data_IF_951135376948
#
_entry.id   IF_951135376948
#
_cell.length_a   1.000
_cell.length_b   1.000
_cell.length_c   1.000
_cell.angle_alpha   90.00
_cell.angle_beta   90.00
_cell.angle_gamma   90.00
#
_symmetry.space_group_name_H-M   'P 1'
#
loop_
_entity.id
_entity.type
_entity.pdbx_description
1 polymer ?
#
# COMPACT_ATOMS: atom_id res chain seq x y z
N UNK A 1 -7.16 15.56 1.42
CA UNK A 1 -6.06 16.21 1.22
C UNK A 1 -4.47 16.77 2.39
N UNK A 2 -3.73 15.92 2.72
CA UNK A 2 -2.85 16.81 2.89
C UNK A 2 -1.58 18.12 2.29
N UNK A 3 -1.89 18.88 1.91
CA UNK A 3 -1.21 19.77 1.27
C UNK A 3 0.58 20.34 1.98
N UNK A 4 1.17 20.18 1.12
CA UNK A 4 2.47 21.21 1.30
C UNK A 4 2.22 22.37 1.21
N UNK A 5 2.98 23.20 2.03
CA UNK A 5 3.07 24.85 2.04
C UNK A 5 4.41 25.33 1.04
N UNK A 6 3.94 24.89 -0.30
CA UNK A 6 5.11 25.04 -1.04
C UNK A 6 4.51 25.36 -2.53
N UNK A 7 5.03 26.39 -3.26
CA UNK A 7 4.66 26.80 -4.86
C UNK A 7 5.12 25.86 -6.04
N UNK A 8 4.75 25.39 -6.79
CA UNK A 8 4.47 24.78 -8.03
C UNK A 8 4.67 23.49 -7.63
N UNK A 9 5.23 22.72 -8.66
CA UNK A 9 4.99 20.99 -8.93
C UNK A 9 5.78 20.40 -7.56
N UNK A 10 4.79 19.37 -7.42
CA UNK A 10 5.37 18.83 -6.09
C UNK A 10 5.30 17.42 -6.02
N UNK A 11 5.93 16.31 -5.74
CA UNK A 11 5.25 14.77 -5.44
C UNK A 11 4.10 14.97 -4.78
N UNK A 12 3.18 13.63 -5.56
CA UNK A 12 1.62 13.63 -4.67
C UNK A 12 2.04 11.94 -4.23
N UNK A 13 1.29 11.79 -3.46
CA UNK A 13 0.88 10.04 -3.01
C UNK A 13 -0.26 9.80 -2.32
N UNK A 14 -1.36 9.21 -3.20
CA UNK A 14 -1.89 8.02 -2.99
C UNK A 14 -1.97 7.21 -1.34
N UNK A 15 -2.45 7.20 -0.52
CA UNK A 15 -2.04 6.56 1.00
C UNK A 15 -3.99 5.25 0.42
N UNK A 16 -3.12 4.05 0.95
CA UNK A 16 -4.50 3.01 1.19
C UNK A 16 -3.95 2.87 2.53
N UNK A 17 -5.41 2.58 3.59
CA UNK A 17 -4.45 2.25 4.48
C UNK A 17 -4.79 0.75 5.51
N UNK A 18 -4.10 0.96 6.56
CA UNK A 18 -4.22 -0.97 6.96
C UNK A 18 -5.46 -1.03 7.37
N UNK A 19 -5.76 -2.03 8.08
CA UNK A 19 -6.66 -2.36 9.33
C UNK A 19 -7.53 -3.95 8.95
N UNK A 20 -6.84 -4.82 8.29
CA UNK A 20 -6.77 -6.17 8.29
C UNK A 20 -8.03 -6.22 7.24
N UNK A 21 -8.57 -5.08 6.19
CA UNK A 21 -9.72 -5.39 5.08
C UNK A 21 -10.79 -4.51 6.01
N UNK A 22 -10.97 -4.49 7.06
CA UNK A 22 -12.61 -4.58 8.18
C UNK A 22 -12.37 -3.68 8.92
N UNK A 23 -11.64 -2.92 8.88
CA UNK A 23 -11.27 -1.49 9.62
C UNK A 23 -10.24 -0.42 8.88
N UNK A 24 -10.43 0.65 10.05
CA UNK A 24 -9.43 1.69 9.33
C UNK A 24 -10.24 2.33 8.27
N UNK A 25 -9.62 4.23 8.20
CA UNK A 25 -9.80 5.20 7.57
C UNK A 25 -8.31 6.25 6.74
N UNK A 26 -8.92 7.11 6.43
CA UNK A 26 -7.46 7.53 5.87
C UNK A 26 -6.80 8.36 6.91
N UNK A 27 -7.20 8.53 7.97
CA UNK A 27 -6.69 8.85 9.05
C UNK A 27 -5.44 8.25 9.74
N UNK A 28 -5.52 6.72 9.17
CA UNK A 28 -4.46 5.79 10.07
C UNK A 28 -3.17 5.73 10.08
N UNK A 29 -2.36 6.86 9.11
CA UNK A 29 -1.28 6.80 8.90
C UNK A 29 -1.23 8.63 8.33
N UNK A 30 -1.68 9.16 9.56
CA UNK A 30 -1.58 10.65 9.30
C UNK A 30 0.02 11.23 9.93
N UNK A 31 0.11 10.66 10.67
CA UNK A 31 1.83 10.96 11.51
C UNK A 31 2.87 11.27 10.18
N UNK A 32 2.77 9.84 9.04
CA UNK A 32 3.62 9.84 8.23
C UNK A 32 2.98 11.03 7.21
N UNK A 33 1.23 11.13 6.77
CA UNK A 33 1.35 11.87 6.35
C UNK A 33 1.72 13.84 6.58
N UNK A 34 1.56 13.75 7.95
CA UNK A 34 2.09 15.01 8.80
C UNK A 34 3.55 15.28 8.24
N UNK A 35 4.82 14.77 8.49
CA UNK A 35 5.81 14.67 8.23
C UNK A 35 6.46 14.88 6.29
N UNK A 36 5.43 14.44 5.80
CA UNK A 36 5.63 14.40 4.01
C UNK A 36 4.98 15.25 3.67
N UNK A 37 3.88 16.27 4.45
CA UNK A 37 3.33 17.20 4.18
C UNK A 37 4.31 18.73 4.55
N UNK A 38 4.66 18.57 5.48
CA UNK A 38 5.93 19.39 5.85
C UNK A 38 7.37 19.23 5.73
N UNK A 39 7.85 18.56 4.71
CA UNK A 39 8.89 18.06 4.03
C UNK A 39 8.21 18.25 2.39
N UNK A 40 7.24 18.75 2.01
CA UNK A 40 6.54 19.55 0.75
C UNK A 40 5.89 18.06 -0.27
N UNK A 41 5.75 16.88 0.34
CA UNK A 41 4.92 15.90 -0.38
C UNK A 41 3.60 16.76 -0.11
N UNK A 42 2.63 16.39 -1.36
CA UNK A 42 1.42 16.39 -0.60
C UNK A 42 0.78 15.01 -0.23
N UNK A 43 -0.24 14.87 -0.25
CA UNK A 43 -1.10 12.76 0.23
C UNK A 43 -2.82 13.58 0.13
N UNK A 44 -2.91 12.27 -0.91
CA UNK A 44 -4.50 11.90 -0.58
C UNK A 44 -5.05 10.81 -0.13
N UNK A 45 -4.75 10.73 0.82
CA UNK A 45 -5.37 9.62 1.51
C UNK A 45 -7.14 9.25 1.76
N UNK A 46 -7.04 7.85 0.90
CA UNK A 46 -8.26 7.22 0.49
C UNK A 46 -9.34 6.44 1.70
N UNK A 47 -10.39 6.86 1.67
CA UNK A 47 -11.46 5.65 1.87
C UNK A 47 -11.95 4.54 1.04
N UNK A 48 -12.13 3.36 1.17
CA UNK A 48 -12.61 2.53 -0.05
C UNK A 48 -13.07 1.62 1.14
N UNK A 49 -14.09 0.75 0.44
CA UNK A 49 -15.07 0.05 0.99
C UNK A 49 -14.39 -1.15 1.44
N UNK A 50 -14.95 -1.65 2.77
CA UNK A 50 -14.23 -2.42 3.72
C UNK A 50 -15.04 -4.09 3.67
N UNK A 51 -14.32 -4.97 4.10
CA UNK A 51 -14.99 -6.19 3.88
C UNK A 51 -16.35 -6.85 4.44
N UNK A 52 -16.57 -5.82 5.20
CA UNK A 52 -18.71 -5.61 5.64
C UNK A 52 -19.23 -5.34 4.62
N UNK A 53 -18.46 -4.25 3.90
CA UNK A 53 -19.60 -3.53 2.41
C UNK A 53 -19.62 -4.45 1.16
N UNK A 54 -17.85 -5.01 0.89
CA UNK A 54 -17.74 -5.72 0.17
C UNK A 54 -16.40 -6.45 -0.05
N UNK A 55 -16.49 -8.25 -0.59
CA UNK A 55 -15.47 -8.60 -1.06
C UNK A 55 -14.06 -8.47 -1.90
N UNK A 56 -12.85 -8.63 -1.65
CA UNK A 56 -12.31 -8.51 -2.73
C UNK A 56 -12.92 -9.04 -4.52
N UNK A 57 -12.64 -8.34 -5.32
CA UNK A 57 -11.59 -7.41 -5.61
C UNK A 57 -11.96 -5.91 -5.49
N UNK A 58 -13.50 -5.44 -4.30
CA UNK A 58 -13.84 -4.47 -4.61
C UNK A 58 -12.86 -3.37 -4.11
N UNK A 59 -12.22 -3.35 -2.68
CA UNK A 59 -11.50 -2.34 -2.31
C UNK A 59 -9.84 -2.13 -3.38
N UNK A 60 -9.80 -3.18 -4.44
CA UNK A 60 -8.74 -2.57 -4.55
C UNK A 60 -8.87 -1.52 -6.13
N UNK A 61 -10.82 -2.07 -6.55
CA UNK A 61 -11.31 -1.58 -7.81
C UNK A 61 -11.19 -0.29 -7.31
N UNK A 62 -11.78 0.18 -6.17
CA UNK A 62 -11.65 1.83 -5.02
C UNK A 62 -10.42 2.13 -5.78
N UNK A 63 -9.56 1.51 -4.84
CA UNK A 63 -8.13 2.05 -4.80
C UNK A 63 -7.61 2.14 -6.38
N UNK A 64 -7.49 1.58 -7.19
CA UNK A 64 -7.85 2.37 -8.56
C UNK A 64 -8.63 3.46 -9.62
N UNK A 65 -9.22 3.58 -8.79
CA UNK A 65 -10.79 4.16 -9.25
C UNK A 65 -9.96 5.68 -8.24
N UNK A 66 -9.68 5.72 -7.32
CA UNK A 66 -9.14 6.74 -6.53
C UNK A 66 -7.52 7.48 -7.06
N UNK A 67 -6.62 6.06 -7.64
CA UNK A 67 -5.89 6.69 -8.29
C UNK A 67 -6.35 7.70 -9.37
N UNK A 68 -7.36 6.66 -10.45
CA UNK A 68 -8.01 7.28 -11.59
C UNK A 68 -8.11 9.05 -11.31
N UNK A 69 -8.68 9.15 -10.83
CA UNK A 69 -10.14 10.26 -9.62
C UNK A 69 -9.15 11.16 -9.46
N UNK A 70 -8.03 10.82 -8.44
CA UNK A 70 -7.60 11.96 -8.31
C UNK A 70 -6.43 12.96 -9.52
N UNK A 71 -5.99 11.51 -10.75
CA UNK A 71 -5.45 11.75 -11.75
C UNK A 71 -6.20 12.92 -12.33
N UNK A 72 -7.17 12.56 -12.85
CA UNK A 72 -8.76 13.61 -13.37
C UNK A 72 -9.20 14.51 -12.97
N UNK A 73 -8.66 14.85 -11.20
CA UNK A 73 -9.08 15.61 -10.88
C UNK A 73 -8.35 17.31 -10.44
N UNK A 74 -7.13 16.57 -10.79
CA UNK A 74 -5.72 17.11 -10.31
C UNK A 74 -6.06 19.13 -10.64
N UNK A 75 -6.44 19.44 -11.88
CA UNK A 75 -6.31 20.80 -12.34
C UNK A 75 -8.16 21.39 -10.97
N UNK A 76 -8.86 20.19 -10.96
CA UNK A 76 -10.06 21.24 -10.01
C UNK A 76 -9.77 21.54 -8.51
N UNK A 77 -8.45 20.23 -8.11
CA UNK A 77 -8.26 20.78 -6.66
C UNK A 77 -7.27 21.14 -6.61
N UNK A 78 -6.40 21.84 -7.68
CA UNK A 78 -5.12 22.89 -7.77
C UNK A 78 -4.04 21.98 -7.32
N UNK A 79 -3.98 21.00 -7.49
CA UNK A 79 -2.67 20.10 -7.68
C UNK A 79 -1.94 19.99 -8.82
N UNK A 80 -0.56 20.91 -8.66
CA UNK A 80 0.44 20.38 -9.46
C UNK A 80 1.57 19.34 -9.08
N UNK A 81 0.96 18.19 -9.74
CA UNK A 81 1.61 16.88 -9.75
C UNK A 81 2.86 16.62 -10.15
N UNK A 82 4.18 16.49 -9.77
CA UNK A 82 5.67 16.35 -10.62
C UNK A 82 5.58 14.63 -10.57
N UNK A 83 4.97 13.92 -10.09
CA UNK A 83 5.01 12.84 -9.82
C UNK A 83 4.32 11.99 -8.80
N UNK A 84 3.24 11.02 -8.95
CA UNK A 84 2.54 10.46 -8.26
C UNK A 84 3.19 8.96 -7.70
N UNK A 85 3.33 9.11 -6.18
CA UNK A 85 3.50 7.48 -5.65
C UNK A 85 2.55 7.06 -4.75
N UNK A 86 2.44 5.70 -4.42
CA UNK A 86 1.70 5.24 -3.75
C UNK A 86 2.28 4.55 -2.42
N UNK A 87 1.28 5.04 -1.11
CA UNK A 87 1.60 4.24 -0.04
C UNK A 87 0.25 3.53 0.57
N UNK A 88 0.72 2.47 0.87
CA UNK A 88 -0.18 1.46 2.02
C UNK A 88 0.45 1.41 2.80
N UNK A 89 -0.04 0.71 3.71
CA UNK A 89 0.09 -0.05 5.39
C UNK A 89 -0.93 -0.91 5.46
N UNK A 90 0.29 -2.59 6.03
CA UNK A 90 -0.58 -3.30 6.24
C UNK A 90 -1.68 -4.09 4.85
N UNK A 91 -2.59 -4.34 5.49
CA UNK A 91 -3.45 -4.56 4.47
C UNK A 91 -4.03 -3.85 3.08
N UNK A 92 -3.43 -2.31 3.35
CA UNK A 92 -3.89 -1.29 2.43
C UNK A 92 -2.52 -1.59 1.10
N UNK A 93 -1.00 -2.23 1.99
CA UNK A 93 -0.10 -2.27 0.89
C UNK A 93 -0.57 -3.29 -0.04
N UNK A 94 -1.30 -4.43 0.43
CA UNK A 94 -1.89 -5.73 -0.80
C UNK A 94 -2.76 -4.93 -2.07
N UNK A 95 -3.55 -4.06 -1.12
CA UNK A 95 -4.51 -3.48 -2.24
C UNK A 95 -3.64 -2.45 -3.47
N UNK A 96 -2.78 -1.54 -2.51
CA UNK A 96 -2.04 -0.78 -3.70
C UNK A 96 -0.81 -1.80 -4.25
N UNK A 97 -0.44 -2.56 -3.48
CA UNK A 97 0.74 -3.44 -4.42
C UNK A 97 0.14 -3.72 -5.85
N UNK A 98 -1.02 -4.44 -5.46
CA UNK A 98 -2.14 -5.06 -6.59
C UNK A 98 -2.05 -4.10 -7.80
N UNK A 99 -2.23 -2.73 -7.06
CA UNK A 99 -2.41 -1.59 -8.59
C UNK A 99 -1.41 -1.44 -8.90
N UNK A 100 -0.21 -0.95 -8.13
CA UNK A 100 1.47 -0.65 -8.74
C UNK A 100 2.12 -1.88 -9.30
N UNK A 101 1.27 -2.79 -9.70
CA UNK A 101 2.34 -4.00 -10.05
C UNK A 101 1.16 -4.16 -11.15
N UNK A 102 -0.31 -3.93 -11.55
CA UNK A 102 -0.91 -4.07 -12.65
C UNK A 102 -2.08 -2.81 -12.69
N UNK A 103 -1.74 -2.13 -12.73
CA UNK A 103 -2.72 -1.09 -12.91
C UNK A 103 -3.58 -0.81 -13.90
N UNK A 104 -3.29 -1.74 -14.63
CA UNK A 104 -4.74 -1.99 -16.17
C UNK A 104 -5.34 -3.30 -15.82
N UNK A 105 -5.02 -3.96 -14.87
CA UNK A 105 -5.71 -5.35 -14.56
C UNK A 105 -7.76 -4.58 -14.74
N UNK A 106 -8.08 -5.65 -15.62
CA UNK A 106 -9.80 -5.31 -16.05
C UNK A 106 -10.32 -6.07 -14.75
N UNK A 107 -9.57 -7.18 -13.74
CA UNK A 107 -10.19 -7.85 -12.56
C UNK A 107 -10.73 -6.26 -11.27
N UNK A 108 -9.52 -5.18 -11.79
CA UNK A 108 -10.14 -4.53 -10.91
C UNK A 108 -9.79 -3.06 -11.39
N UNK A 109 -10.09 -2.92 -12.73
CA UNK A 109 -9.91 -1.73 -13.02
C UNK A 109 -11.56 -0.87 -13.30
N UNK A 110 -11.88 0.02 -12.84
CA UNK A 110 -12.79 0.84 -12.77
C UNK A 110 -14.08 0.53 -13.55
N UNK A 111 -14.96 0.54 -13.66
CA UNK A 111 -16.06 0.76 -14.44
C UNK A 111 -16.91 1.66 -15.07
N UNK A 112 -16.18 3.38 -14.57
CA UNK A 112 -16.09 4.69 -15.02
C UNK A 112 -15.56 4.88 -16.47
N UNK A 113 -16.50 5.06 -17.49
CA UNK A 113 -15.89 5.12 -18.58
C UNK A 113 -14.82 6.49 -18.93
N UNK A 114 -15.59 7.57 -17.60
CA UNK A 114 -14.31 8.61 -17.95
C UNK A 114 -13.14 8.45 -17.73
N UNK A 115 -13.43 7.31 -16.51
CA UNK A 115 -11.85 7.10 -15.84
C UNK A 115 -11.08 6.33 -16.51
N UNK A 116 -11.73 5.15 -17.23
CA UNK A 116 -10.96 4.11 -18.14
C UNK A 116 -10.15 4.43 -19.08
N UNK A 117 -9.82 5.55 -19.19
CA UNK A 117 -8.69 6.50 -20.49
C UNK A 117 -7.73 7.10 -19.70
N UNK A 118 -8.01 7.39 -17.91
CA UNK A 118 -7.03 7.75 -17.08
C UNK A 118 -6.13 6.89 -16.48
N UNK A 119 -4.51 6.59 -16.78
CA UNK A 119 -3.95 5.66 -16.09
C UNK A 119 -3.61 5.50 -14.72
N UNK A 120 -3.74 4.05 -14.12
CA UNK A 120 -3.65 4.38 -12.83
C UNK A 120 -2.31 4.06 -12.15
N UNK A 121 -1.28 4.15 -13.26
CA UNK A 121 0.15 3.80 -12.55
C UNK A 121 0.58 5.11 -11.65
N UNK A 122 1.42 4.34 -10.82
CA UNK A 122 2.16 5.13 -9.75
C UNK A 122 3.66 5.17 -10.28
N UNK A 123 4.34 5.87 -9.83
CA UNK A 123 5.89 6.32 -10.16
C UNK A 123 6.90 5.28 -8.99
N UNK A 124 6.21 5.27 -8.16
CA UNK A 124 6.90 4.56 -6.61
C UNK A 124 5.80 4.59 -6.03
N UNK A 125 6.42 3.11 -5.02
CA UNK A 125 5.50 2.28 -3.94
C UNK A 125 6.42 2.68 -2.78
N UNK A 126 5.65 3.06 -1.38
CA UNK A 126 6.07 2.98 -0.23
C UNK A 126 5.08 1.63 0.34
N UNK A 127 5.46 0.52 0.74
CA UNK A 127 5.23 -0.49 1.65
C UNK A 127 5.40 -0.78 3.32
N UNK A 128 4.57 0.25 4.29
CA UNK A 128 4.57 0.05 5.43
C UNK A 128 4.15 -1.27 6.39
N UNK A 129 4.88 -1.94 6.31
CA UNK A 129 4.52 -3.44 7.20
C UNK A 129 3.70 -4.13 6.49
N UNK A 130 4.07 -4.42 5.26
CA UNK A 130 2.53 -4.59 4.07
C UNK A 130 2.45 -6.41 4.03
N UNK A 131 1.20 -6.48 4.01
CA UNK A 131 0.83 -7.85 3.51
C UNK A 131 1.18 -8.19 1.92
N UNK A 132 1.92 -7.99 1.92
CA UNK A 132 2.07 -9.20 0.60
C UNK A 132 1.86 -10.57 -0.11
N UNK A 133 1.62 -11.44 0.79
CA UNK A 133 1.05 -12.65 0.39
C UNK A 133 0.21 -12.94 1.08
N UNK A 134 -1.06 -12.33 1.19
CA UNK A 134 -2.76 -12.72 1.75
C UNK A 134 -2.45 -14.37 2.20
N UNK A 135 -2.43 -15.11 1.07
CA UNK A 135 -2.22 -16.96 1.21
C UNK A 135 -1.87 -17.08 2.43
N UNK A 136 -0.33 -16.49 2.36
CA UNK A 136 0.53 -17.28 3.31
C UNK A 136 0.13 -16.85 4.85
N UNK A 137 -0.04 -15.45 4.62
CA UNK A 137 -0.45 -15.00 5.81
C UNK A 137 -1.77 -16.06 6.47
N UNK A 138 -2.41 -16.03 5.65
CA UNK A 138 -3.98 -16.76 6.06
C UNK A 138 -3.55 -18.36 6.76
N UNK A 139 -2.57 -18.71 6.01
CA UNK A 139 -1.86 -20.34 6.45
C UNK A 139 -0.81 -19.99 7.93
N UNK A 140 -0.11 -19.04 8.08
CA UNK A 140 0.21 -19.01 9.24
C UNK A 140 -0.60 -18.40 10.43
N UNK A 141 -1.21 -17.47 10.14
CA UNK A 141 -2.93 -16.97 11.00
C UNK A 141 -3.52 -18.61 11.97
N UNK A 142 -3.65 -18.88 10.63
CA UNK A 142 -5.10 -20.74 11.06
C UNK A 142 -3.82 -21.43 12.16
N UNK A 143 -2.77 -21.70 11.64
CA UNK A 143 -1.70 -22.91 12.34
C UNK A 143 -1.40 -21.95 14.08
N UNK A 144 -1.25 -20.95 14.14
CA UNK A 144 -1.35 -19.69 15.06
C UNK A 144 -2.29 -19.69 16.20
N UNK A 145 -3.54 -20.33 15.68
CA UNK A 145 -5.18 -20.50 16.36
C UNK A 145 -5.39 -18.88 16.16
N UNK A 146 -5.10 -18.09 15.29
CA UNK A 146 -5.75 -16.32 15.66
C UNK A 146 -7.05 -16.15 14.92
N UNK A 147 -7.97 -16.59 15.48
CA UNK A 147 -9.96 -16.63 14.77
C UNK A 147 -10.09 -15.39 14.29
N UNK A 148 -9.37 -14.09 14.87
CA UNK A 148 -9.51 -12.59 14.40
C UNK A 148 -8.82 -12.57 13.11
N UNK A 149 -7.73 -13.17 13.21
CA UNK A 149 -7.24 -12.35 11.56
C UNK A 149 -7.36 -14.02 10.34
N UNK A 150 -8.03 -14.69 11.02
CA UNK A 150 -8.56 -16.28 9.96
C UNK A 150 -10.15 -15.60 9.72
N UNK A 151 -10.81 -14.68 10.39
CA UNK A 151 -12.07 -14.47 10.26
C UNK A 151 -11.85 -13.43 8.97
N UNK A 152 -10.66 -12.46 9.80
CA UNK A 152 -10.91 -10.85 8.41
C UNK A 152 -10.25 -11.57 7.34
N UNK A 153 -9.81 -12.46 6.83
CA UNK A 153 -9.32 -13.11 5.73
C UNK A 153 -10.64 -13.76 4.95
N UNK A 154 -11.59 -14.32 5.73
CA UNK A 154 -12.51 -15.06 5.46
C UNK A 154 -13.90 -13.73 5.25
N UNK A 155 -13.58 -12.98 5.47
CA UNK A 155 -14.50 -11.84 5.34
C UNK A 155 -13.70 -10.87 3.73
N UNK A 156 -12.81 -10.91 3.72
CA UNK A 156 -12.31 -10.05 2.71
C UNK A 156 -12.05 -11.08 1.37
N UNK A 157 -11.81 -11.92 1.60
CA UNK A 157 -12.01 -12.85 0.54
C UNK A 157 -12.75 -14.55 0.44
N UNK A 158 -13.78 -14.33 -0.67
CA UNK A 158 -14.61 -15.70 -0.55
C UNK A 158 -13.97 -16.96 -0.92
N UNK A 159 -12.65 -16.98 -0.94
CA UNK A 159 -11.82 -18.31 -1.35
C UNK A 159 -10.19 -17.80 -1.15
N UNK A 160 -9.43 -19.50 -1.14
CA UNK A 160 -8.17 -19.43 -1.21
C UNK A 160 -7.82 -19.35 -2.48
N UNK A 161 -9.16 -18.97 -3.48
CA UNK A 161 -8.40 -18.58 -5.08
C UNK A 161 -8.61 -17.53 -4.80
N UNK A 162 -9.05 -16.17 -4.38
CA UNK A 162 -9.18 -14.72 -4.32
C UNK A 162 -8.12 -14.53 -3.77
N UNK A 163 -7.73 -15.17 -2.50
CA UNK A 163 -6.50 -15.05 -2.00
C UNK A 163 -5.37 -15.26 -2.67
N UNK A 164 -5.13 -16.10 -3.63
CA UNK A 164 -3.83 -16.53 -5.11
C UNK A 164 -4.35 -15.23 -5.95
N UNK A 165 -5.02 -15.20 -6.40
CA UNK A 165 -5.56 -13.98 -7.15
C UNK A 165 -5.05 -12.46 -6.80
N UNK A 166 -5.62 -12.09 -5.80
CA UNK A 166 -5.41 -10.78 -4.89
C UNK A 166 -4.29 -10.93 -4.07
N UNK A 167 -3.00 -11.72 -4.81
CA UNK A 167 -1.78 -12.07 -3.83
C UNK A 167 -0.08 -11.07 -4.49
N UNK A 168 -0.26 -9.73 -4.33
CA UNK A 168 1.29 -9.37 -4.71
C UNK A 168 2.42 -10.07 -5.10
N UNK A 169 2.58 -10.71 -3.78
CA UNK A 169 3.83 -11.98 -4.50
C UNK A 169 3.66 -13.35 -5.55
N UNK A 170 2.39 -13.91 -5.64
CA UNK A 170 2.47 -14.91 -6.45
C UNK A 170 2.15 -14.17 -8.01
N UNK A 171 1.19 -12.48 -7.72
CA UNK A 171 1.41 -11.76 -8.85
C UNK A 171 2.62 -12.15 -9.69
N UNK A 172 3.29 -11.59 -8.82
CA UNK A 172 5.43 -11.23 -9.28
C UNK A 172 5.63 -12.90 -9.75
N UNK A 173 5.47 -13.95 -9.21
CA UNK A 173 6.44 -15.10 -9.23
C UNK A 173 5.88 -15.97 -10.58
N UNK A 174 4.04 -15.33 -11.01
CA UNK A 174 3.37 -15.80 -12.04
C UNK A 174 3.58 -14.93 -13.25
N UNK A 175 4.97 -13.68 -13.13
CA UNK A 175 5.12 -12.64 -14.20
C UNK A 175 4.18 -11.95 -14.64
N UNK A 176 2.62 -12.11 -14.29
CA UNK A 176 1.35 -11.33 -14.69
C UNK A 176 1.89 -9.77 -14.31
N UNK A 177 2.68 -9.22 -13.42
CA UNK A 177 2.94 -8.13 -13.43
C UNK A 177 3.41 -7.42 -14.43
N UNK A 178 2.83 -6.29 -15.14
CA UNK A 178 2.88 -5.19 -15.76
C UNK A 178 4.03 -4.04 -15.38
N UNK A 179 4.10 -3.55 -14.23
CA UNK A 179 4.82 -2.52 -13.72
C UNK A 179 5.89 -2.79 -12.55
N UNK A 180 6.52 -2.31 -11.79
CA UNK A 180 7.35 -2.42 -11.37
C UNK A 180 8.09 -1.30 -10.86
N UNK A 181 7.14 -0.43 -9.91
CA UNK A 181 7.82 1.14 -9.48
C UNK A 181 9.21 0.95 -8.53
N UNK A 182 9.68 1.56 -8.65
CA UNK A 182 10.81 1.69 -6.86
C UNK A 182 9.86 1.77 -6.02
N UNK A 183 10.37 0.78 -5.17
CA UNK A 183 10.11 0.37 -4.23
C UNK A 183 10.86 0.53 -3.10
N UNK A 184 10.14 0.97 -1.53
CA UNK A 184 10.72 0.66 -0.64
C UNK A 184 9.93 0.15 0.62
N UNK A 185 10.49 -0.92 1.43
CA UNK A 185 9.77 -1.91 2.48
C UNK A 185 10.21 -1.12 4.09
N UNK A 186 8.68 -1.24 4.80
CA UNK A 186 8.90 -0.66 6.42
C UNK A 186 8.53 -1.56 7.09
N UNK A 187 9.38 -2.25 7.88
CA UNK A 187 9.07 -3.84 8.54
C UNK A 187 9.71 -3.93 9.83
N UNK A 188 8.97 -4.02 11.00
CA UNK A 188 9.29 -4.53 12.10
C UNK A 188 9.51 -5.90 11.96
N UNK A 189 10.84 -6.26 12.96
CA UNK A 189 11.21 -7.94 13.39
C UNK A 189 10.75 -8.41 14.38
N UNK A 190 9.65 -7.88 15.44
CA UNK A 190 8.87 -8.37 16.00
C UNK A 190 7.21 -8.20 15.96
N UNK A 191 6.88 -8.40 14.23
CA UNK A 191 5.67 -8.56 13.82
C UNK A 191 5.32 -9.69 13.86
N UNK A 192 4.39 -9.86 14.80
CA UNK A 192 3.11 -11.26 15.07
C UNK A 192 2.02 -11.05 13.78
N UNK A 193 1.96 -10.45 13.61
CA UNK A 193 0.63 -10.04 12.29
C UNK A 193 1.61 -10.77 10.35
N UNK A 194 2.69 -10.15 10.60
CA UNK A 194 3.59 -10.83 9.38
C UNK A 194 4.61 -11.22 9.15
N UNK A 195 5.05 -12.38 8.77
CA UNK A 195 6.45 -12.99 8.96
C UNK A 195 7.13 -12.29 7.94
N UNK A 196 8.49 -11.20 9.32
CA UNK A 196 9.19 -10.12 8.58
C UNK A 196 9.97 -10.97 7.44
N UNK A 197 10.27 -11.98 7.51
CA UNK A 197 10.88 -12.93 6.45
C UNK A 197 10.87 -12.62 4.95
N UNK A 198 9.47 -12.63 4.73
CA UNK A 198 8.54 -12.77 3.67
C UNK A 198 8.88 -11.43 2.95
N UNK A 199 8.65 -10.16 3.60
CA UNK A 199 9.29 -9.18 2.96
C UNK A 199 11.04 -9.30 1.96
N UNK A 200 11.69 -10.50 2.60
CA UNK A 200 13.27 -10.61 2.16
C UNK A 200 13.11 -11.12 0.80
N UNK A 201 12.06 -12.31 0.73
CA UNK A 201 11.51 -12.89 -0.48
C UNK A 201 11.01 -12.33 -1.53
N UNK A 202 10.13 -10.96 -0.87
CA UNK A 202 9.29 -10.33 -1.88
C UNK A 202 9.93 -9.65 -2.97
N UNK A 203 11.10 -9.07 -1.63
CA UNK A 203 12.23 -7.94 -2.67
C UNK A 203 12.97 -9.36 -3.50
N UNK A 204 13.64 -10.33 -3.34
CA UNK A 204 14.27 -11.00 -3.94
C UNK A 204 13.78 -11.27 -5.36
N UNK A 205 12.56 -11.62 -5.43
CA UNK A 205 11.44 -12.08 -6.91
C UNK A 205 10.85 -10.74 -7.10
N UNK A 206 10.76 -9.76 -6.65
CA UNK A 206 11.05 -8.30 -7.10
C UNK A 206 12.37 -7.77 -7.72
N UNK A 207 13.00 -7.62 -7.49
CA UNK A 207 14.56 -7.38 -7.69
C UNK A 207 15.09 -8.51 -9.47
N UNK A 208 14.21 -9.57 -9.16
CA UNK A 208 14.58 -10.72 -10.27
C UNK A 208 13.37 -10.29 -11.59
N UNK A 209 12.67 -9.89 -11.09
CA UNK A 209 11.78 -8.98 -12.64
C UNK A 209 12.43 -7.38 -12.46
N UNK A 210 13.19 -7.17 -12.28
CA UNK A 210 13.76 -6.24 -12.66
C UNK A 210 13.09 -4.26 -12.13
N UNK A 211 12.52 -4.76 -10.71
CA UNK A 211 12.00 -3.54 -9.86
C UNK A 211 13.31 -3.52 -9.13
N UNK A 212 13.13 -2.16 -8.52
CA UNK A 212 14.55 -2.19 -7.53
C UNK A 212 13.45 -1.72 -5.68
N UNK A 213 13.77 -2.02 -4.73
CA UNK A 213 13.50 -2.36 -3.40
C UNK A 213 14.39 -2.02 -2.81
N UNK A 214 14.17 -1.14 -1.91
CA UNK A 214 14.69 -1.41 -0.29
C UNK A 214 13.83 -1.87 0.46
N UNK A 215 14.51 -2.64 1.83
CA UNK A 215 14.10 -3.05 2.76
C UNK A 215 14.68 -2.82 3.97
N UNK A 216 13.97 -1.96 5.28
CA UNK A 216 14.42 -1.25 6.34
C UNK A 216 13.64 -2.12 7.47
N UNK A 217 14.29 -2.61 8.09
CA UNK A 217 14.05 -3.78 9.39
C UNK A 217 14.35 -3.09 10.17
N UNK A 218 13.28 -2.74 11.20
CA UNK A 218 13.40 -2.46 12.63
C UNK A 218 13.47 -3.69 13.61
N UNK A 219 14.69 -3.32 14.61
CA UNK A 219 14.61 -4.95 15.10
C UNK A 219 13.84 -4.27 16.41
N UNK A 220 13.00 -5.71 16.81
CA UNK A 220 12.20 -5.61 17.87
C UNK A 220 10.97 -4.74 17.88
N UNK A 221 10.93 -4.21 16.73
CA UNK A 221 9.17 -3.64 16.59
C UNK A 221 8.45 -4.32 16.10
N UNK A 222 7.05 -4.02 16.74
CA UNK A 222 5.83 -4.92 16.18
C UNK A 222 5.33 -4.46 15.03
N UNK A 223 3.68 -5.03 14.53
CA UNK A 223 3.56 -4.36 13.46
C UNK A 223 2.54 -2.99 14.05
N UNK A 224 2.84 -1.98 12.73
CA UNK A 224 2.26 -0.71 13.02
C UNK A 224 2.93 0.48 14.34
N UNK A 225 4.06 -0.27 14.48
CA UNK A 225 4.93 0.46 15.60
C UNK A 225 4.82 2.03 15.11
N UNK A 226 4.82 2.34 13.76
CA UNK A 226 5.12 3.89 13.57
C UNK A 226 4.19 4.70 13.92
N UNK A 227 2.82 3.98 13.58
CA UNK A 227 1.49 5.18 13.73
C UNK A 227 1.01 4.65 15.22
N UNK A 228 1.36 3.42 15.99
CA UNK A 228 0.86 2.92 17.20
C UNK A 228 1.70 3.70 18.40
N UNK A 229 3.09 4.25 17.75
CA UNK A 229 4.20 5.28 18.33
C UNK A 229 4.51 5.77 18.21
N UNK A 230 4.25 7.14 17.44
CA UNK A 230 5.16 7.88 16.83
C UNK A 230 7.01 8.27 17.30
N UNK A 231 6.52 8.52 18.88
CA UNK A 231 7.21 9.22 19.22
C UNK A 231 8.53 8.23 19.48
N UNK A 232 8.22 6.97 19.67
CA UNK A 232 9.60 6.02 19.11
C UNK A 232 10.69 6.74 18.70
N UNK A 233 12.01 6.40 18.67
CA UNK A 233 13.53 6.81 17.96
C UNK A 233 12.85 5.85 16.31
N UNK A 234 12.60 4.50 16.75
CA UNK A 234 12.57 3.16 15.91
C UNK A 234 11.48 4.07 14.83
N UNK A 235 10.32 4.78 15.03
CA UNK A 235 9.43 5.19 14.29
C UNK A 235 9.40 6.33 13.74
N UNK A 236 10.25 7.78 14.01
CA UNK A 236 11.12 8.59 13.94
C UNK A 236 11.98 8.23 12.33
N UNK A 237 12.78 7.53 12.67
CA UNK A 237 13.85 6.65 12.08
C UNK A 237 12.64 5.84 10.79
N UNK A 238 11.47 5.48 11.08
CA UNK A 238 11.25 4.72 9.62
C UNK A 238 10.23 5.68 8.92
N UNK A 239 9.76 7.23 9.64
CA UNK A 239 9.31 7.79 9.03
C UNK A 239 10.25 8.83 8.03
N UNK A 240 11.72 9.13 8.61
CA UNK A 240 12.90 9.56 8.07
C UNK A 240 13.33 8.32 6.48
N UNK A 241 13.19 7.51 6.84
CA UNK A 241 13.78 6.74 5.18
C UNK A 241 12.41 6.44 4.49
N UNK A 242 11.03 6.94 5.23
CA UNK A 242 9.97 7.07 3.92
C UNK A 242 10.41 8.01 3.36
N UNK A 243 10.42 9.19 3.91
CA UNK A 243 10.66 10.75 3.42
C UNK A 243 11.84 10.68 2.65
N UNK A 244 13.20 10.59 3.28
CA UNK A 244 14.61 9.71 2.15
C UNK A 244 14.13 9.38 0.77
N UNK A 245 13.36 7.98 0.78
CA UNK A 245 13.54 6.96 -0.45
C UNK A 245 12.30 8.25 -1.13
N UNK A 246 11.09 8.63 -0.86
CA UNK A 246 10.06 9.50 -1.56
C UNK A 246 10.74 10.83 -2.02
N UNK A 247 11.57 11.28 -1.36
CA UNK A 247 12.25 12.46 -2.37
C UNK A 247 13.48 12.39 -3.17
N UNK A 248 14.04 11.14 -2.49
CA UNK A 248 15.01 11.05 -3.47
C UNK A 248 14.64 9.66 -4.81
N UNK A 249 13.70 9.38 -5.15
CA UNK A 249 12.84 8.98 -6.58
C UNK A 249 12.64 9.87 -7.33
#
# INVERSE_FOLDING_TARGET
LNRPNTDGPVKWMIDGHGGAWGSGDRLNNAVIHADLAAHGVGVCALDFRLSDEAQYPAMVDDVNYGIRWFKAQAETLDVEMSMLGALGSSSGAQQMGLVALCPANPRWTTMDPELTMVDASVDFFVAAWPILDPLARYRMVQEAGNERLVAAHDACFASEADMTEGNPYLLLERGEATHTPPMTIIQGTADANVEHTWQDKFAELYRAKGGQVDVHKFDGQPHTFVTADPETAASKEAIVKIREFVLGV
#
